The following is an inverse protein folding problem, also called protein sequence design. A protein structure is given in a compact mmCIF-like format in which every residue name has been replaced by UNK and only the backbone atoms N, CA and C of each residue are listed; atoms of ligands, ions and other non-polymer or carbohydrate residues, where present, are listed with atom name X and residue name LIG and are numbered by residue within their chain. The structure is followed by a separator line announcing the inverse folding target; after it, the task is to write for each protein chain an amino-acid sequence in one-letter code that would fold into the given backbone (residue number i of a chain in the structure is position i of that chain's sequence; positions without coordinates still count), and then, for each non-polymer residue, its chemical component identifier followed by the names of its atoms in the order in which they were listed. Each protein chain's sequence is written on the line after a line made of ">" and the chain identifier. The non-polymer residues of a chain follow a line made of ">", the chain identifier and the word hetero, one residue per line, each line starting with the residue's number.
data_IF_643000147082
#
_entry.id   IF_643000147082
#
_cell.length_a   1.000
_cell.length_b   1.000
_cell.length_c   1.000
_cell.angle_alpha   90.00
_cell.angle_beta   90.00
_cell.angle_gamma   90.00
#
_symmetry.space_group_name_H-M   'P 1'
#
loop_
_entity.id
_entity.type
_entity.pdbx_description
1 polymer ?
#
# COMPACT_ATOMS: atom_id res chain seq x y z
N UNK A 1 -8.77 15.00 8.11
CA UNK A 1 -8.03 15.60 9.35
C UNK A 1 -8.74 15.17 10.89
N UNK A 2 -7.52 14.76 11.84
CA UNK A 2 -8.00 14.05 12.87
C UNK A 2 -7.71 15.83 13.94
N UNK A 3 -7.86 16.68 13.42
CA UNK A 3 -7.86 17.75 14.16
C UNK A 3 -9.60 18.44 13.67
N UNK A 4 -10.20 19.20 14.81
CA UNK A 4 -11.24 19.99 14.53
C UNK A 4 -11.11 21.07 13.81
N UNK A 5 -12.01 21.34 12.83
CA UNK A 5 -13.24 20.41 12.37
C UNK A 5 -12.86 19.46 11.67
N UNK A 6 -12.99 17.96 12.08
CA UNK A 6 -13.00 16.65 11.22
C UNK A 6 -13.34 16.63 9.91
N UNK A 7 -13.09 16.52 8.71
CA UNK A 7 -13.43 16.73 7.51
C UNK A 7 -12.11 15.66 6.77
N UNK A 8 -12.75 14.36 5.87
CA UNK A 8 -12.58 13.26 4.80
C UNK A 8 -12.17 14.89 4.14
N UNK A 9 -10.81 14.91 3.24
CA UNK A 9 -10.23 16.00 1.82
C UNK A 9 -11.06 15.74 0.74
N UNK A 10 -11.21 14.70 0.76
CA UNK A 10 -11.32 13.82 -0.93
C UNK A 10 -12.98 14.61 -0.64
N UNK A 11 -13.82 14.02 0.48
CA UNK A 11 -15.63 14.90 0.18
C UNK A 11 -15.57 16.41 -0.01
N UNK A 12 -14.77 16.82 0.33
CA UNK A 12 -14.60 18.49 0.37
C UNK A 12 -14.38 18.59 -0.69
N UNK A 13 -13.32 17.89 -1.53
CA UNK A 13 -12.74 17.99 -2.79
C UNK A 13 -13.89 17.62 -3.75
N UNK A 14 -14.81 16.36 -3.76
CA UNK A 14 -16.23 16.22 -4.34
C UNK A 14 -17.68 17.12 -4.27
N UNK A 15 -17.65 18.08 -2.86
CA UNK A 15 -18.31 18.97 -2.70
C UNK A 15 -18.20 20.49 -3.56
N UNK A 16 -16.84 20.68 -3.25
CA UNK A 16 -16.21 22.03 -3.58
C UNK A 16 -16.16 21.69 -5.42
N UNK A 17 -15.31 20.47 -6.07
CA UNK A 17 -15.71 20.17 -7.36
C UNK A 17 -16.96 20.56 -8.13
N UNK A 18 -18.47 19.78 -7.54
CA UNK A 18 -19.32 19.73 -7.66
C UNK A 18 -20.26 21.13 -7.92
N UNK A 19 -19.56 21.96 -6.87
CA UNK A 19 -20.47 23.80 -6.34
C UNK A 19 -19.45 24.85 -7.48
N UNK A 20 -18.57 24.30 -8.10
CA UNK A 20 -17.52 25.04 -9.09
C UNK A 20 -18.18 24.49 -10.55
N UNK A 21 -18.70 23.23 -10.70
CA UNK A 21 -18.88 22.82 -12.15
C UNK A 21 -17.44 22.13 -12.46
N UNK A 22 -16.65 21.51 -11.87
CA UNK A 22 -15.11 21.20 -11.98
C UNK A 22 -15.17 19.57 -11.82
N UNK A 23 -14.51 18.46 -12.75
CA UNK A 23 -13.82 17.80 -12.68
C UNK A 23 -13.52 17.04 -12.01
N UNK A 24 -13.46 16.41 -10.73
CA UNK A 24 -12.36 15.86 -9.70
C UNK A 24 -12.09 14.26 -9.94
N UNK A 25 -11.00 14.52 -10.07
CA UNK A 25 -10.14 12.75 -10.65
C UNK A 25 -9.68 12.58 -9.24
N UNK A 26 -9.94 11.33 -9.05
CA UNK A 26 -9.34 10.64 -7.93
C UNK A 26 -7.94 9.58 -8.90
N UNK A 27 -7.33 9.93 -8.25
CA UNK A 27 -6.17 9.11 -9.11
C UNK A 27 -5.44 8.24 -7.74
N UNK A 28 -5.30 6.75 -7.63
CA UNK A 28 -4.52 5.78 -6.52
C UNK A 28 -4.16 4.76 -7.16
N UNK A 29 -3.05 4.29 -7.00
CA UNK A 29 -2.47 2.79 -7.35
C UNK A 29 -3.41 2.12 -6.14
N UNK A 30 -3.55 1.82 -4.81
CA UNK A 30 -4.58 1.16 -4.04
C UNK A 30 -5.52 2.02 -3.36
N UNK A 31 -6.59 2.49 -4.33
CA UNK A 31 -8.27 2.99 -4.21
C UNK A 31 -8.55 2.72 -2.19
N UNK A 32 -9.15 3.31 -1.73
CA UNK A 32 -10.25 3.67 -0.95
C UNK A 32 -11.24 2.29 -1.10
N UNK A 33 -11.27 1.25 0.03
CA UNK A 33 -12.80 0.26 -0.34
C UNK A 33 -13.85 1.02 -0.73
N UNK A 34 -14.21 2.13 -0.51
CA UNK A 34 -15.39 2.86 -0.61
C UNK A 34 -15.68 3.83 -1.81
N UNK A 35 -13.91 4.17 -2.38
CA UNK A 35 -13.98 4.97 -3.50
C UNK A 35 -13.87 3.83 -4.75
N UNK A 36 -13.53 2.39 -4.86
CA UNK A 36 -13.47 1.42 -5.42
C UNK A 36 -14.59 0.72 -5.70
N UNK A 37 -15.85 0.87 -4.65
CA UNK A 37 -17.08 0.57 -4.27
C UNK A 37 -18.15 1.22 -5.17
N UNK A 38 -18.10 2.45 -4.80
CA UNK A 38 -18.70 3.30 -5.65
C UNK A 38 -18.35 3.47 -7.32
N UNK A 39 -17.15 3.29 -7.97
CA UNK A 39 -16.75 3.13 -8.93
C UNK A 39 -17.04 1.74 -9.58
N UNK A 40 -17.16 1.05 -8.78
CA UNK A 40 -17.71 -0.64 -9.51
C UNK A 40 -19.69 -0.58 -9.67
N UNK A 41 -20.33 0.56 -8.59
CA UNK A 41 -21.64 0.54 -8.71
C UNK A 41 -22.15 1.51 -9.76
N UNK A 42 -21.05 2.57 -10.43
CA UNK A 42 -21.42 3.12 -11.23
C UNK A 42 -21.65 4.48 -10.89
N UNK A 43 -21.36 5.20 -9.54
CA UNK A 43 -21.33 6.24 -8.82
C UNK A 43 -19.96 6.82 -9.71
N UNK A 44 -18.96 6.64 -9.64
CA UNK A 44 -17.76 7.30 -10.10
C UNK A 44 -17.32 6.30 -12.02
N UNK A 45 -17.12 7.21 -12.40
CA UNK A 45 -16.23 6.63 -14.02
C UNK A 45 -15.42 6.19 -13.21
N UNK A 46 -14.75 4.86 -13.73
CA UNK A 46 -13.58 3.89 -13.38
C UNK A 46 -12.19 3.73 -14.31
N UNK A 47 -11.52 4.78 -14.26
CA UNK A 47 -10.18 4.49 -15.28
C UNK A 47 -9.06 3.65 -14.95
N UNK A 48 -8.99 2.64 -15.17
CA UNK A 48 -7.66 1.55 -15.06
C UNK A 48 -6.74 1.53 -15.83
N UNK A 49 -5.63 1.91 -15.45
CA UNK A 49 -3.90 1.99 -16.55
C UNK A 49 -3.46 0.62 -16.10
N UNK A 50 -3.52 -0.35 -16.84
CA UNK A 50 -3.10 -1.75 -16.64
C UNK A 50 -1.76 -2.30 -17.26
N UNK A 51 -0.93 -1.40 -17.75
CA UNK A 51 0.39 -1.50 -18.10
C UNK A 51 1.71 -0.65 -16.87
N UNK A 52 2.48 -0.84 -16.44
CA UNK A 52 3.13 -0.31 -15.60
C UNK A 52 4.59 0.55 -16.46
N UNK A 53 4.26 1.48 -15.92
CA UNK A 53 5.28 2.91 -16.35
C UNK A 53 6.75 2.11 -17.06
N UNK A 54 7.42 2.08 -17.69
CA UNK A 54 8.32 1.37 -18.75
C UNK A 54 8.65 -0.32 -18.57
N UNK A 55 6.98 -1.06 -18.35
CA UNK A 55 6.88 -2.08 -18.40
C UNK A 55 7.88 -3.19 -17.13
N UNK A 56 8.34 -2.22 -16.49
CA UNK A 56 9.02 -2.87 -15.34
C UNK A 56 8.53 -3.87 -14.13
N UNK A 57 9.05 -5.02 -14.23
CA UNK A 57 8.75 -6.13 -13.76
C UNK A 57 8.51 -5.83 -12.30
N UNK A 58 7.73 -7.03 -11.73
CA UNK A 58 7.62 -6.95 -10.08
C UNK A 58 8.68 -7.32 -9.71
N UNK A 59 9.10 -7.10 -8.28
CA UNK A 59 10.08 -7.83 -7.47
C UNK A 59 9.47 -8.74 -6.76
N UNK A 60 10.84 -9.44 -6.82
CA UNK A 60 10.93 -10.69 -6.39
C UNK A 60 10.07 -10.84 -4.74
N UNK A 61 8.95 -11.83 -4.60
CA UNK A 61 8.84 -11.94 -3.08
C UNK A 61 8.53 -13.07 -2.59
N UNK A 62 8.78 -13.64 -1.36
CA UNK A 62 8.81 -14.67 -0.55
C UNK A 62 8.21 -14.30 -0.13
N UNK A 63 7.10 -15.73 0.84
CA UNK A 63 6.42 -15.58 2.51
C UNK A 63 6.83 -17.21 2.93
N UNK A 64 7.22 -16.43 3.92
CA UNK A 64 7.91 -17.53 4.72
C UNK A 64 7.00 -18.17 6.35
N UNK A 65 6.67 -19.20 6.15
CA UNK A 65 5.72 -19.44 7.72
C UNK A 65 6.89 -19.74 8.84
N UNK A 66 6.79 -18.57 9.82
CA UNK A 66 7.33 -18.78 10.84
C UNK A 66 6.84 -20.11 11.99
N UNK A 67 6.02 -20.69 11.68
CA UNK A 67 5.59 -21.92 12.39
C UNK A 67 6.74 -22.49 11.90
N UNK A 68 7.13 -23.12 11.14
CA UNK A 68 8.07 -23.21 10.18
C UNK A 68 9.51 -23.41 11.10
N UNK A 69 9.94 -22.30 11.09
CA UNK A 69 10.86 -21.91 11.63
C UNK A 69 11.09 -22.10 13.11
N UNK A 70 10.30 -21.86 13.56
CA UNK A 70 9.49 -22.52 15.27
C UNK A 70 10.37 -24.32 15.41
N UNK A 71 9.49 -24.48 14.40
CA UNK A 71 9.30 -26.59 14.34
C UNK A 71 11.14 -26.08 14.02
N UNK A 72 12.26 -25.33 13.40
CA UNK A 72 13.32 -26.03 13.03
C UNK A 72 14.60 -25.02 14.51
N UNK A 73 13.81 -24.87 15.17
CA UNK A 73 14.51 -24.18 16.31
C UNK A 73 14.81 -22.51 16.29
N UNK A 74 14.21 -21.60 15.04
CA UNK A 74 14.36 -20.57 15.17
C UNK A 74 13.06 -19.98 15.93
N UNK A 75 13.04 -19.48 17.32
CA UNK A 75 11.77 -19.03 18.35
C UNK A 75 11.93 -17.20 18.06
N UNK A 76 12.88 -16.77 17.33
CA UNK A 76 12.73 -16.04 17.09
C UNK A 76 11.53 -14.76 16.21
N UNK A 77 11.01 -13.49 15.86
CA UNK A 77 10.03 -13.48 14.98
C UNK A 77 10.75 -13.35 13.67
N UNK A 78 12.21 -13.42 13.99
CA UNK A 78 13.07 -12.86 12.07
C UNK A 78 13.19 -14.48 11.62
N UNK A 79 12.58 -14.68 10.56
CA UNK A 79 12.85 -15.44 9.84
C UNK A 79 14.64 -16.05 9.30
N UNK A 80 14.83 -17.06 9.28
CA UNK A 80 16.74 -17.12 9.23
C UNK A 80 16.91 -16.15 7.21
N UNK A 81 16.14 -16.57 6.72
CA UNK A 81 16.04 -16.05 5.32
C UNK A 81 15.84 -14.55 5.07
N UNK A 82 15.32 -13.89 5.90
CA UNK A 82 14.74 -12.61 6.75
C UNK A 82 16.04 -11.96 6.38
N UNK A 83 16.51 -12.49 8.41
CA UNK A 83 17.92 -12.31 8.60
C UNK A 83 19.22 -12.23 7.78
N UNK A 84 19.37 -12.87 7.08
CA UNK A 84 20.27 -13.13 5.79
C UNK A 84 20.26 -12.10 5.27
N UNK A 85 19.16 -11.80 4.41
CA UNK A 85 18.78 -10.74 3.76
C UNK A 85 19.06 -9.25 4.07
N UNK A 86 18.40 -9.41 5.35
CA UNK A 86 18.83 -7.94 6.10
C UNK A 86 20.66 -7.92 5.94
N UNK A 87 21.13 -8.59 6.93
CA UNK A 87 22.69 -8.71 6.69
C UNK A 87 23.28 -8.76 5.69
N UNK A 88 22.85 -9.53 4.44
CA UNK A 88 23.46 -9.45 3.04
C UNK A 88 23.22 -7.15 2.76
N UNK A 89 22.07 -6.97 2.99
CA UNK A 89 21.64 -5.54 2.56
C UNK A 89 22.99 -4.30 3.56
N UNK A 90 23.12 -4.88 4.84
CA UNK A 90 24.35 -3.93 5.45
C UNK A 90 25.44 -4.02 5.36
N UNK A 91 26.35 -5.73 5.06
CA UNK A 91 27.60 -5.50 4.26
C UNK A 91 27.66 -5.29 2.80
N UNK A 92 26.82 -4.58 2.19
CA UNK A 92 26.66 -4.27 0.77
C UNK A 92 26.74 -2.68 0.96
N UNK A 93 26.14 -1.82 2.38
CA UNK A 93 25.84 -0.54 2.64
C UNK A 93 24.67 -0.36 1.81
N UNK A 94 23.92 -0.82 1.76
CA UNK A 94 22.00 -0.72 1.35
C UNK A 94 21.25 -0.77 3.21
N UNK A 95 19.96 0.34 1.97
CA UNK A 95 19.02 0.04 3.33
C UNK A 95 17.94 -1.09 3.25
N UNK A 96 17.23 -1.26 4.22
CA UNK A 96 16.05 -2.31 4.58
C UNK A 96 15.13 -1.57 5.18
N UNK A 97 14.07 -1.81 4.97
CA UNK A 97 12.75 -1.19 5.54
C UNK A 97 12.28 -2.43 6.01
N UNK A 98 11.68 -2.24 7.75
CA UNK A 98 10.89 -3.39 8.25
C UNK A 98 9.73 -2.72 8.70
N UNK A 99 8.67 -3.08 8.21
CA UNK A 99 7.29 -2.32 8.27
C UNK A 99 6.57 -3.66 9.61
N UNK A 100 6.49 -2.21 11.11
CA UNK A 100 5.69 -2.98 11.97
C UNK A 100 4.82 -2.45 11.80
N UNK A 101 3.61 -3.31 12.46
CA UNK A 101 2.21 -3.01 12.79
C UNK A 101 1.94 -1.92 13.89
N UNK A 102 1.57 -0.37 13.42
CA UNK A 102 1.17 0.56 14.46
C UNK A 102 0.56 -0.12 16.25
N UNK A 103 0.73 0.22 16.94
CA UNK A 103 0.21 -0.39 18.30
C UNK A 103 -1.14 1.32 18.19
#
# INVERSE_FOLDING_TARGET
>A
SENSPRYHAREIARFRGAKAGALVLLGSATPSVESMYRAKCGDYCLYTLKKRYNEKTLPQTQIVDLKQEIRQGNATAISLPLEEKLRDNIIAGRQSILFLNRR
#
